data_IF_279298104042
#
_entry.id   IF_279298104042
#
_cell.length_a   1.000
_cell.length_b   1.000
_cell.length_c   1.000
_cell.angle_alpha   90.00
_cell.angle_beta   90.00
_cell.angle_gamma   90.00
#
_symmetry.space_group_name_H-M   'P 1'
#
loop_
_entity.id
_entity.type
_entity.pdbx_description
1 polymer ?
#
# COMPACT_ATOMS: atom_id res chain seq x y z
N UNK A 1 -9.11 15.38 -19.51
CA UNK A 1 -8.73 14.04 -20.24
C UNK A 1 -9.44 13.72 -21.00
N UNK A 2 -8.91 14.02 -22.70
CA UNK A 2 -9.46 13.23 -23.79
C UNK A 2 -9.90 11.85 -23.92
N UNK A 3 -10.93 11.60 -24.15
CA UNK A 3 -11.08 9.65 -24.45
C UNK A 3 -10.40 8.84 -25.75
N UNK A 4 -9.28 9.95 -26.22
CA UNK A 4 -8.43 9.46 -27.26
C UNK A 4 -7.02 9.29 -26.85
N UNK A 5 -7.27 9.03 -25.26
CA UNK A 5 -5.90 9.13 -24.67
C UNK A 5 -5.18 7.68 -24.33
N UNK A 6 -4.05 7.16 -25.06
CA UNK A 6 -4.23 5.99 -25.12
C UNK A 6 -3.34 4.86 -23.76
N UNK A 7 -3.67 6.15 -22.52
CA UNK A 7 -3.04 6.14 -21.28
C UNK A 7 -4.11 4.38 -20.42
N UNK A 8 -3.11 3.45 -20.48
CA UNK A 8 -4.51 2.15 -19.88
C UNK A 8 -3.52 2.08 -18.38
N UNK A 9 -4.44 1.83 -17.36
CA UNK A 9 -3.81 1.58 -16.46
C UNK A 9 -4.86 0.26 -15.41
N UNK A 10 -3.88 -0.46 -14.97
CA UNK A 10 -5.03 -1.52 -13.99
C UNK A 10 -5.27 -0.96 -12.58
N UNK A 11 -6.45 -1.52 -11.67
CA UNK A 11 -5.99 -1.30 -10.29
C UNK A 11 -5.16 -1.16 -9.62
N UNK A 12 -4.03 -2.52 -9.87
CA UNK A 12 -3.08 -2.63 -9.54
C UNK A 12 -1.85 -1.53 -9.48
N UNK A 13 -1.81 -1.18 -10.99
CA UNK A 13 -0.52 0.21 -11.45
C UNK A 13 -1.13 1.42 -10.40
N UNK A 14 -2.14 1.43 -10.61
CA UNK A 14 -2.92 3.00 -9.85
C UNK A 14 -2.75 2.90 -8.15
N UNK A 15 -2.67 1.35 -7.58
CA UNK A 15 -2.74 1.44 -6.29
C UNK A 15 -0.76 1.38 -5.94
N UNK A 16 -0.10 0.92 -7.17
CA UNK A 16 1.43 1.43 -7.25
C UNK A 16 1.52 2.69 -6.82
N UNK A 17 1.51 3.66 -8.25
CA UNK A 17 1.63 4.95 -8.35
C UNK A 17 1.38 5.68 -7.25
N UNK A 18 0.06 5.17 -6.56
CA UNK A 18 -0.58 6.04 -5.55
C UNK A 18 0.59 5.75 -4.36
N UNK A 19 1.22 4.29 -3.88
CA UNK A 19 1.68 3.77 -2.63
C UNK A 19 3.32 5.02 -2.98
N UNK A 20 3.43 4.86 -4.06
CA UNK A 20 4.95 5.39 -4.30
C UNK A 20 4.70 7.40 -4.40
N UNK A 21 3.76 7.42 -4.71
CA UNK A 21 3.59 8.97 -4.49
C UNK A 21 3.39 9.69 -2.83
N UNK A 22 2.67 8.77 -2.27
CA UNK A 22 2.73 9.20 -0.39
C UNK A 22 3.60 8.81 -0.27
N UNK A 23 4.85 7.63 -0.21
CA UNK A 23 6.45 7.37 0.13
C UNK A 23 6.85 8.25 0.59
N UNK A 24 6.93 9.04 -1.22
CA UNK A 24 8.27 9.67 -1.97
C UNK A 24 8.11 11.22 -1.69
N UNK A 25 6.65 11.65 -1.53
CA UNK A 25 6.20 12.81 -1.26
C UNK A 25 4.95 12.95 -0.39
N UNK A 26 4.68 12.72 0.98
CA UNK A 26 3.80 12.79 1.91
C UNK A 26 3.06 13.98 1.92
N UNK A 27 3.87 15.00 1.47
CA UNK A 27 2.67 16.70 1.42
C UNK A 27 1.49 16.20 0.08
N UNK A 28 1.89 15.58 -0.07
CA UNK A 28 0.39 15.48 -1.01
C UNK A 28 -1.03 15.18 -0.62
N UNK A 29 -0.78 14.83 0.94
CA UNK A 29 -1.69 14.93 1.73
C UNK A 29 -2.39 15.65 1.90
N UNK A 30 -1.78 16.75 2.70
CA UNK A 30 -1.44 18.19 2.62
C UNK A 30 -2.66 19.02 2.22
N UNK A 31 -2.34 18.66 0.45
CA UNK A 31 -3.49 19.04 -0.41
C UNK A 31 -4.36 18.60 -0.70
N UNK A 32 -4.60 16.77 -0.57
CA UNK A 32 -5.55 16.31 -1.25
C UNK A 32 -6.71 16.36 -0.11
N UNK A 33 -6.47 16.50 1.38
CA UNK A 33 -7.50 16.52 2.37
C UNK A 33 -8.00 17.91 2.43
N UNK A 34 -7.72 19.13 1.59
CA UNK A 34 -8.39 20.16 1.70
C UNK A 34 -9.80 19.99 1.18
N UNK A 35 -10.59 20.66 2.19
CA UNK A 35 -12.08 20.51 1.13
C UNK A 35 -12.56 21.35 1.09
N UNK A 36 -12.66 22.90 1.31
CA UNK A 36 -12.51 23.62 0.38
C UNK A 36 -11.24 24.69 0.57
N UNK A 37 -11.33 25.32 -0.95
CA UNK A 37 -10.19 26.60 -0.93
C UNK A 37 -10.76 27.82 -1.25
N UNK A 38 -10.38 29.06 -0.95
CA UNK A 38 -10.46 30.32 -1.82
C UNK A 38 -10.18 30.40 -2.48
N UNK A 39 -10.18 31.02 -3.74
CA UNK A 39 -9.02 31.17 -4.88
C UNK A 39 -9.26 32.61 -5.44
N UNK A 40 -8.41 33.31 -5.85
CA UNK A 40 -8.41 34.83 -5.97
C UNK A 40 -7.92 34.95 -6.81
N UNK A 41 -8.02 35.38 -8.63
CA UNK A 41 -7.19 35.44 -9.44
C UNK A 41 -6.92 37.18 -9.68
N UNK A 42 -7.49 37.60 -8.42
CA UNK A 42 -7.40 39.61 -8.87
C UNK A 42 -8.34 40.36 -9.40
N UNK A 43 -9.51 39.30 -9.73
CA UNK A 43 -10.58 39.73 -10.12
C UNK A 43 -11.85 39.18 -9.68
N UNK A 44 -11.69 38.03 -9.40
CA UNK A 44 -12.92 37.07 -9.17
C UNK A 44 -12.51 36.56 -7.62
N UNK A 45 -12.83 36.72 -6.44
CA UNK A 45 -13.05 35.55 -5.69
C UNK A 45 -13.94 34.22 -6.20
N UNK A 46 -13.49 32.73 -5.99
CA UNK A 46 -14.28 31.63 -6.26
C UNK A 46 -14.21 30.73 -5.10
N UNK A 47 -14.80 30.01 -4.53
CA UNK A 47 -14.32 28.99 -3.59
C UNK A 47 -14.41 27.65 -4.67
N UNK A 48 -13.13 27.21 -4.08
CA UNK A 48 -13.44 25.42 -4.41
C UNK A 48 -13.25 24.72 -3.66
N UNK A 49 -14.78 23.26 -3.94
CA UNK A 49 -14.87 22.48 -3.48
C UNK A 49 -14.40 21.38 -3.79
N UNK A 50 -13.86 20.46 -2.96
CA UNK A 50 -13.06 19.22 -3.11
C UNK A 50 -14.10 18.20 -3.61
N UNK A 51 -13.88 17.29 -4.87
CA UNK A 51 -14.63 16.31 -5.63
C UNK A 51 -14.66 15.14 -4.68
N UNK A 52 -13.35 14.89 -3.43
CA UNK A 52 -13.36 13.77 -2.91
C UNK A 52 -14.75 14.11 -1.99
N UNK A 53 -15.62 13.37 -1.95
CA UNK A 53 -16.86 13.99 -1.12
C UNK A 53 -16.60 13.49 0.08
N UNK A 54 -15.93 12.01 0.47
CA UNK A 54 -15.47 11.29 1.61
C UNK A 54 -14.75 12.00 2.42
N UNK A 55 -13.75 13.07 2.07
CA UNK A 55 -13.29 13.94 3.34
C UNK A 55 -14.15 14.70 4.45
N UNK A 56 -13.70 14.15 5.69
CA UNK A 56 -14.54 14.45 6.71
C UNK A 56 -14.69 16.36 6.56
N UNK A 57 -16.33 16.32 7.09
CA UNK A 57 -16.51 17.79 7.05
C UNK A 57 -17.10 18.83 5.86
N UNK A 58 -17.05 17.42 4.70
CA UNK A 58 -17.75 17.93 3.59
C UNK A 58 -19.32 17.62 3.46
N UNK A 59 -20.15 18.09 3.23
CA UNK A 59 -21.65 18.13 2.97
C UNK A 59 -22.22 16.68 2.61
N UNK A 60 -21.79 15.98 1.67
CA UNK A 60 -21.44 14.70 1.32
C UNK A 60 -20.84 13.71 1.85
N UNK A 61 -20.38 13.89 2.68
CA UNK A 61 -18.93 12.74 3.53
C UNK A 61 -19.31 11.75 3.31
N UNK A 62 -19.69 10.52 2.94
CA UNK A 62 -19.82 9.65 2.66
C UNK A 62 -19.49 7.93 3.61
N UNK A 63 -17.97 8.85 4.39
CA UNK A 63 -17.69 7.73 5.36
C UNK A 63 -17.53 8.75 6.64
N UNK A 64 -17.40 7.53 7.77
CA UNK A 64 -16.92 7.65 9.01
C UNK A 64 -15.42 7.63 9.07
N UNK A 65 -14.67 6.94 7.98
CA UNK A 65 -13.14 6.66 7.97
C UNK A 65 -12.73 7.81 8.17
N UNK A 66 -11.26 8.63 8.35
CA UNK A 66 -10.66 9.90 8.30
C UNK A 66 -9.92 9.58 6.76
N UNK A 67 -10.74 9.54 5.94
CA UNK A 67 -10.21 9.82 4.20
C UNK A 67 -9.20 10.99 4.53
N UNK A 68 -8.19 11.00 3.26
CA UNK A 68 -7.17 12.22 3.19
C UNK A 68 -6.75 12.56 1.96
N UNK A 69 -7.45 11.39 1.04
CA UNK A 69 -6.88 11.98 -0.52
C UNK A 69 -7.80 10.60 -0.72
N UNK A 70 -7.26 10.62 -1.98
CA UNK A 70 -6.16 11.01 -3.29
C UNK A 70 -6.63 12.08 -4.24
N UNK A 71 -7.27 11.13 -5.15
CA UNK A 71 -7.48 11.83 -6.83
C UNK A 71 -9.25 10.87 -7.21
N UNK A 72 -10.27 11.83 -7.24
CA UNK A 72 -11.08 11.31 -8.08
C UNK A 72 -11.15 11.60 -9.66
N UNK A 73 -11.62 10.91 -10.69
CA UNK A 73 -11.55 10.92 -12.50
C UNK A 73 -12.99 10.61 -12.63
N UNK A 74 -13.76 10.93 -13.76
CA UNK A 74 -14.29 10.42 -14.80
C UNK A 74 -14.27 10.88 -15.88
N UNK A 75 -14.75 10.07 -17.16
CA UNK A 75 -14.93 10.27 -18.39
C UNK A 75 -15.83 9.07 -19.37
N UNK A 76 -16.22 9.42 -19.93
CA UNK A 76 -17.22 8.65 -20.72
C UNK A 76 -16.78 7.19 -21.03
N UNK A 77 -15.67 6.63 -21.15
CA UNK A 77 -15.03 5.61 -21.39
C UNK A 77 -14.29 4.69 -20.22
N UNK A 78 -14.02 5.42 -19.41
CA UNK A 78 -13.50 4.77 -18.22
C UNK A 78 -14.70 5.14 -16.74
N UNK A 79 -15.80 5.79 -16.78
CA UNK A 79 -16.84 5.72 -15.54
C UNK A 79 -16.19 6.73 -14.41
N UNK A 80 -16.88 6.43 -13.84
CA UNK A 80 -16.52 7.09 -12.25
C UNK A 80 -15.03 6.46 -11.51
N UNK A 81 -13.74 6.83 -11.22
CA UNK A 81 -12.88 6.67 -10.90
C UNK A 81 -12.54 7.30 -9.25
N UNK A 82 -11.78 6.12 -8.44
CA UNK A 82 -11.35 7.08 -7.23
C UNK A 82 -10.21 6.40 -6.83
N UNK A 83 -9.16 6.97 -6.40
CA UNK A 83 -7.85 6.79 -5.74
C UNK A 83 -8.60 6.95 -4.64
N UNK A 84 -9.20 6.50 -3.46
CA UNK A 84 -8.73 6.91 -1.79
C UNK A 84 -7.67 5.95 -0.78
N UNK A 85 -7.59 7.43 0.03
CA UNK A 85 -6.27 6.98 1.14
C UNK A 85 -7.11 7.13 2.58
N UNK A 86 -6.59 6.18 3.58
CA UNK A 86 -7.27 6.50 4.92
C UNK A 86 -5.51 5.91 5.89
N UNK A 87 -6.00 7.02 6.51
CA UNK A 87 -4.83 6.60 7.79
C UNK A 87 -5.65 6.41 9.25
N UNK A 88 -5.84 5.00 9.38
CA UNK A 88 -6.42 4.86 10.78
C UNK A 88 -5.89 4.13 11.67
N UNK A 89 -5.76 4.53 13.17
CA UNK A 89 -4.87 3.86 13.74
C UNK A 89 -3.05 3.94 13.40
N UNK A 90 -2.69 4.79 12.87
CA UNK A 90 -1.25 4.81 11.93
C UNK A 90 -1.42 3.55 11.27
N UNK A 91 -2.70 3.04 10.47
CA UNK A 91 -2.04 2.01 9.63
C UNK A 91 -3.36 2.30 8.19
N UNK A 92 -2.12 3.03 7.36
CA UNK A 92 -2.97 3.54 5.87
C UNK A 92 -3.49 2.49 5.55
N UNK A 93 -4.57 2.25 4.36
CA UNK A 93 -4.91 1.71 3.18
C UNK A 93 -5.28 2.57 1.61
N UNK A 94 -5.03 2.20 0.91
CA UNK A 94 -5.13 2.89 -0.35
C UNK A 94 -6.01 1.62 -1.56
N UNK A 95 -6.88 2.58 -1.38
CA UNK A 95 -8.05 1.69 -2.25
C UNK A 95 -8.28 2.26 -4.45
N UNK A 96 -8.35 1.87 -5.20
CA UNK A 96 -8.62 2.03 -6.21
C UNK A 96 -9.92 1.63 -7.00
N UNK A 97 -10.87 2.26 -7.08
CA UNK A 97 -11.69 1.80 -8.02
C UNK A 97 -12.46 2.47 -9.09
N UNK A 98 -11.96 1.81 -10.01
CA UNK A 98 -12.08 2.03 -11.87
C UNK A 98 -13.56 1.81 -12.21
N UNK A 99 -13.91 2.85 -13.02
CA UNK A 99 -15.53 2.20 -13.67
C UNK A 99 -16.52 1.86 -13.05
N UNK A 100 -16.63 2.46 -12.22
CA UNK A 100 -17.99 2.76 -11.24
C UNK A 100 -18.97 3.38 -11.91
N UNK A 101 -20.29 3.42 -11.89
CA UNK A 101 -20.89 3.91 -12.22
C UNK A 101 -21.11 5.39 -12.10
N UNK A 102 -21.65 5.91 -13.59
CA UNK A 102 -21.98 7.43 -12.97
C UNK A 102 -22.96 8.13 -14.35
N UNK A 103 -24.41 7.74 -13.71
CA UNK A 103 -25.24 8.12 -14.53
C UNK A 103 -25.16 10.03 -13.96
N UNK A 104 -24.78 10.49 -13.14
CA UNK A 104 -24.90 11.76 -12.88
C UNK A 104 -24.06 12.38 -12.40
N UNK A 105 -23.39 13.51 -11.77
CA UNK A 105 -22.38 14.80 -11.51
C UNK A 105 -22.61 14.05 -10.10
N UNK A 106 -23.67 13.71 -9.27
CA UNK A 106 -23.85 13.59 -7.91
C UNK A 106 -23.69 12.14 -8.01
N UNK A 107 -23.63 11.36 -8.69
CA UNK A 107 -23.50 9.51 -8.58
C UNK A 107 -21.70 9.55 -6.98
N UNK A 108 -22.96 8.82 -6.37
CA UNK A 108 -21.60 8.21 -4.92
C UNK A 108 -21.17 6.94 -5.37
N UNK A 109 -21.37 6.16 -6.86
CA UNK A 109 -20.79 4.76 -6.62
C UNK A 109 -19.74 4.33 -6.70
N UNK A 110 -18.44 5.38 -6.88
CA UNK A 110 -17.11 5.12 -6.63
C UNK A 110 -16.80 5.26 -4.97
N UNK A 111 -17.40 6.09 -4.16
CA UNK A 111 -17.75 6.26 -2.85
C UNK A 111 -17.62 5.15 -1.89
N UNK A 112 -19.41 4.67 -2.41
CA UNK A 112 -19.71 3.59 -1.84
C UNK A 112 -18.61 2.59 -2.29
N UNK A 113 -18.36 1.92 -3.45
CA UNK A 113 -17.42 0.80 -3.07
C UNK A 113 -15.81 1.30 -2.59
N UNK A 114 -15.35 2.12 -2.37
CA UNK A 114 -14.35 2.63 -1.68
C UNK A 114 -14.85 2.28 0.09
N UNK A 115 -15.63 2.96 0.13
CA UNK A 115 -16.20 2.52 1.58
C UNK A 115 -16.68 1.22 1.88
N UNK A 116 -16.53 0.16 1.23
CA UNK A 116 -16.94 -1.35 1.21
C UNK A 116 -15.21 -1.84 1.49
N UNK A 117 -14.72 -1.65 0.61
CA UNK A 117 -13.33 -1.99 0.38
C UNK A 117 -12.06 -1.50 1.73
N UNK A 118 -12.38 -0.24 1.78
CA UNK A 118 -11.81 0.23 3.39
C UNK A 118 -12.54 -0.69 4.45
N UNK A 119 -14.06 -0.48 4.84
CA UNK A 119 -14.35 -1.19 5.83
C UNK A 119 -14.07 -2.44 5.69
N UNK A 120 -13.89 -3.12 4.82
CA UNK A 120 -14.01 -4.78 4.72
C UNK A 120 -12.26 -5.09 5.06
N UNK A 121 -11.27 -4.07 4.65
CA UNK A 121 -9.89 -4.30 4.96
C UNK A 121 -9.96 -4.03 6.65
N UNK A 122 -10.44 -3.21 7.56
CA UNK A 122 -10.05 -2.68 8.87
C UNK A 122 -11.09 -3.91 9.41
N UNK A 123 -12.14 -4.47 8.94
CA UNK A 123 -12.51 -5.59 9.78
C UNK A 123 -12.37 -6.50 9.60
N UNK A 124 -11.56 -7.26 8.60
CA UNK A 124 -11.27 -8.72 8.33
C UNK A 124 -9.72 -8.79 8.16
N UNK A 125 -8.83 -7.89 8.25
CA UNK A 125 -7.35 -8.22 8.85
C UNK A 125 -6.83 -6.98 10.43
N UNK A 126 -5.94 -7.49 10.67
CA UNK A 126 -5.11 -6.92 11.80
C UNK A 126 -4.02 -6.98 11.11
N UNK A 127 -2.86 -5.82 12.32
CA UNK A 127 -1.63 -5.73 12.49
C UNK A 127 -0.98 -7.09 12.78
N UNK A 128 -0.08 -7.55 12.68
CA UNK A 128 0.91 -8.58 13.67
C UNK A 128 2.07 -8.19 13.26
N UNK A 129 3.07 -7.74 14.17
CA UNK A 129 4.27 -7.42 14.02
C UNK A 129 5.55 -8.47 14.33
N UNK A 130 6.10 -9.04 12.92
CA UNK A 130 6.79 -9.38 13.39
C UNK A 130 8.21 -9.09 13.88
N UNK A 131 9.13 -9.44 14.75
CA UNK A 131 9.87 -8.52 15.76
C UNK A 131 11.19 -8.89 14.80
N UNK A 132 12.01 -7.85 15.54
CA UNK A 132 13.41 -8.25 14.67
C UNK A 132 14.31 -9.45 15.60
N UNK A 133 14.68 -9.94 14.96
CA UNK A 133 15.64 -11.40 15.52
C UNK A 133 14.48 -12.15 15.00
N UNK A 134 13.44 -12.75 14.36
CA UNK A 134 12.62 -13.62 14.13
C UNK A 134 13.06 -14.34 13.19
N UNK A 135 13.31 -15.84 12.84
CA UNK A 135 13.80 -16.57 12.61
C UNK A 135 12.55 -17.88 11.64
N UNK A 136 12.61 -17.96 10.69
CA UNK A 136 11.96 -18.66 10.05
C UNK A 136 12.04 -20.23 10.05
N UNK A 137 11.63 -21.34 10.29
CA UNK A 137 12.09 -22.81 10.23
C UNK A 137 12.18 -23.12 8.38
N UNK A 138 11.55 -22.64 7.76
CA UNK A 138 11.62 -22.95 6.30
C UNK A 138 12.41 -21.72 5.10
N UNK A 139 13.16 -20.93 6.29
CA UNK A 139 13.94 -20.14 5.77
C UNK A 139 15.33 -19.71 6.50
N UNK A 140 15.81 -20.65 7.40
CA UNK A 140 16.64 -20.41 8.30
C UNK A 140 17.84 -20.03 7.84
N UNK A 141 19.00 -20.34 7.32
CA UNK A 141 20.11 -20.62 6.49
C UNK A 141 19.85 -20.46 4.89
N UNK A 142 21.00 -19.65 4.93
CA UNK A 142 21.58 -19.80 3.32
C UNK A 142 23.17 -20.30 3.03
N UNK A 143 24.04 -21.28 1.90
CA UNK A 143 24.69 -21.18 1.81
C UNK A 143 25.68 -20.42 1.89
N UNK A 144 26.68 -20.58 2.46
CA UNK A 144 28.31 -20.36 2.75
C UNK A 144 29.12 -20.83 2.11
N UNK A 145 30.02 -20.40 0.92
CA UNK A 145 31.67 -20.63 0.52
C UNK A 145 32.56 -19.90 0.97
N UNK A 146 33.69 -20.76 1.22
CA UNK A 146 35.25 -19.92 1.36
C UNK A 146 34.45 -19.81 3.14
N UNK A 147 33.95 -20.46 3.43
CA UNK A 147 33.88 -19.56 5.02
C UNK A 147 34.09 -20.78 5.99
N UNK A 148 34.29 -20.45 7.62
CA UNK A 148 34.80 -21.42 8.08
C UNK A 148 33.40 -22.61 8.79
N UNK A 149 32.24 -21.76 8.40
CA UNK A 149 30.61 -21.98 8.54
C UNK A 149 30.13 -22.55 7.20
N UNK A 150 29.53 -23.41 6.79
CA UNK A 150 29.32 -24.04 5.83
C UNK A 150 27.33 -23.40 5.41
N UNK A 151 26.78 -22.64 6.45
CA UNK A 151 25.34 -22.14 6.16
C UNK A 151 25.25 -20.80 7.06
N UNK A 152 25.05 -19.75 7.10
CA UNK A 152 24.57 -18.59 7.93
C UNK A 152 23.27 -18.39 8.62
N UNK A 153 23.00 -18.20 9.68
CA UNK A 153 21.36 -18.07 9.85
C UNK A 153 20.86 -16.54 9.72
N UNK A 154 19.75 -16.67 8.74
CA UNK A 154 19.38 -15.43 8.53
C UNK A 154 17.74 -15.11 9.93
N UNK A 155 18.21 -13.94 10.00
CA UNK A 155 16.99 -13.15 10.79
C UNK A 155 16.35 -11.89 10.53
N UNK A 156 15.16 -11.67 10.67
CA UNK A 156 14.97 -10.23 10.33
C UNK A 156 15.64 -9.07 11.22
N UNK A 157 15.98 -8.21 10.16
CA UNK A 157 17.33 -7.16 10.83
C UNK A 157 15.80 -6.12 12.00
N UNK A 158 14.83 -5.57 11.11
CA UNK A 158 14.13 -4.43 11.89
C UNK A 158 12.17 -5.34 12.08
N UNK A 159 11.87 -4.60 12.72
CA UNK A 159 10.30 -4.71 13.25
C UNK A 159 9.33 -4.71 12.07
N UNK A 160 8.66 -5.43 11.19
CA UNK A 160 8.38 -5.28 10.21
C UNK A 160 6.26 -5.97 10.48
N UNK A 161 5.59 -4.64 10.05
CA UNK A 161 4.07 -4.82 10.44
C UNK A 161 3.79 -5.71 9.49
N UNK A 162 2.56 -6.46 9.25
CA UNK A 162 1.92 -7.30 8.19
C UNK A 162 0.67 -7.36 8.48
N UNK A 163 -0.40 -7.28 7.21
CA UNK A 163 -1.70 -6.90 7.28
C UNK A 163 -1.97 -8.76 7.21
N UNK A 164 -2.63 -9.37 8.84
CA UNK A 164 -2.96 -10.95 8.75
C UNK A 164 -4.42 -10.71 8.61
N UNK A 165 -5.31 -11.55 8.02
CA UNK A 165 -6.49 -11.69 7.95
C UNK A 165 -6.71 -12.53 9.32
N UNK A 166 -7.50 -11.72 10.07
CA UNK A 166 -7.71 -11.77 11.38
C UNK A 166 -7.88 -13.08 11.85
N UNK A 167 -8.61 -14.24 10.62
CA UNK A 167 -8.52 -16.14 10.78
C UNK A 167 -7.31 -16.66 10.85
N UNK A 168 -5.94 -15.56 10.57
CA UNK A 168 -4.74 -16.23 10.01
C UNK A 168 -3.93 -15.62 11.23
N UNK A 169 -3.05 -16.95 11.81
CA UNK A 169 -2.36 -16.99 13.18
C UNK A 169 -1.18 -16.46 12.50
N UNK A 170 -0.11 -15.46 12.85
CA UNK A 170 1.25 -15.69 13.08
C UNK A 170 2.01 -16.90 12.67
N UNK A 171 1.43 -17.69 13.54
CA UNK A 171 2.29 -19.52 12.84
C UNK A 171 2.07 -20.09 11.50
N UNK A 172 1.21 -19.27 10.82
CA UNK A 172 1.02 -19.59 9.60
C UNK A 172 1.33 -19.23 8.54
N UNK A 173 2.47 -18.06 9.43
CA UNK A 173 3.47 -17.02 8.23
C UNK A 173 4.97 -18.79 8.16
N UNK A 174 4.91 -18.71 6.45
CA UNK A 174 6.40 -19.17 5.96
C UNK A 174 6.96 -17.68 5.17
N UNK A 175 8.89 -17.72 5.42
CA UNK A 175 9.63 -16.96 4.69
C UNK A 175 10.30 -17.32 3.31
N UNK A 176 10.72 -16.75 2.59
CA UNK A 176 11.68 -16.79 1.65
C UNK A 176 12.81 -15.59 1.58
N UNK A 177 14.28 -16.49 1.97
CA UNK A 177 15.20 -15.79 1.80
C UNK A 177 15.98 -15.93 0.82
N UNK A 178 16.27 -14.76 0.14
CA UNK A 178 16.73 -14.43 -0.77
C UNK A 178 17.81 -13.76 -0.62
N UNK A 179 19.06 -14.31 -1.09
CA UNK A 179 20.24 -13.48 -0.50
C UNK A 179 20.79 -12.37 -1.26
N UNK A 180 21.67 -11.52 -1.10
CA UNK A 180 22.12 -10.41 -1.71
C UNK A 180 22.59 -10.29 -3.22
N UNK A 181 22.10 -9.89 -4.26
CA UNK A 181 22.98 -10.05 -5.05
C UNK A 181 24.26 -9.83 -5.42
N UNK A 182 24.95 -8.97 -4.27
CA UNK A 182 26.38 -8.60 -4.85
C UNK A 182 27.41 -9.69 -3.80
N UNK A 183 26.31 -10.28 -2.92
CA UNK A 183 27.05 -11.26 -1.80
C UNK A 183 26.64 -12.84 -2.07
N UNK A 184 25.44 -12.92 -2.86
CA UNK A 184 25.27 -14.18 -3.09
C UNK A 184 25.88 -14.72 -4.54
N UNK A 185 26.49 -15.98 -4.79
CA UNK A 185 27.04 -16.17 -6.23
C UNK A 185 26.96 -17.60 -6.25
N UNK A 186 26.66 -17.58 -7.46
CA UNK A 186 26.81 -19.17 -7.90
C UNK A 186 25.93 -20.58 -6.74
N UNK A 187 24.70 -19.60 -6.07
CA UNK A 187 24.28 -20.48 -4.86
C UNK A 187 24.73 -20.40 -3.81
N UNK A 188 25.04 -19.59 -3.52
CA UNK A 188 25.71 -19.03 -1.98
C UNK A 188 26.01 -17.53 -2.15
N UNK A 189 26.17 -17.55 -0.70
CA UNK A 189 27.17 -16.51 -0.18
C UNK A 189 28.80 -16.68 0.15
N UNK A 190 29.33 -15.40 -0.48
CA UNK A 190 30.81 -15.35 -0.03
C UNK A 190 31.51 -14.83 0.52
N UNK A 191 31.97 -15.56 1.65
CA UNK A 191 32.73 -14.89 2.96
C UNK A 191 33.91 -13.66 2.12
N UNK A 192 34.59 -12.86 3.63
CA UNK A 192 34.13 -13.14 5.08
C UNK A 192 32.84 -12.54 5.18
N UNK A 193 32.04 -12.63 6.02
CA UNK A 193 30.82 -12.27 6.60
C UNK A 193 31.13 -11.78 7.82
N UNK A 194 30.67 -10.99 8.30
CA UNK A 194 30.52 -10.35 9.81
C UNK A 194 28.98 -10.51 10.35
N UNK A 195 28.74 -10.85 12.16
CA UNK A 195 27.96 -10.75 12.53
C UNK A 195 26.98 -9.53 12.39
N UNK A 196 25.82 -10.06 12.34
CA UNK A 196 24.59 -8.42 12.20
C UNK A 196 24.61 -7.90 10.21
N UNK A 197 25.75 -7.97 9.45
CA UNK A 197 26.06 -7.41 8.50
C UNK A 197 24.51 -8.25 7.15
N UNK A 198 24.02 -7.09 6.57
CA UNK A 198 22.92 -7.78 5.92
C UNK A 198 22.89 -8.75 4.62
N UNK A 199 22.39 -9.73 4.43
CA UNK A 199 23.07 -10.93 3.58
C UNK A 199 22.08 -10.66 2.37
N UNK A 200 20.93 -10.60 2.96
CA UNK A 200 19.70 -10.47 1.73
C UNK A 200 18.38 -9.94 2.23
N UNK A 201 17.43 -10.55 1.78
CA UNK A 201 15.83 -10.13 1.95
C UNK A 201 15.31 -11.39 2.47
N UNK A 202 14.09 -11.32 3.57
CA UNK A 202 13.39 -12.50 3.88
C UNK A 202 11.81 -11.65 3.55
N UNK A 203 11.15 -11.97 2.69
CA UNK A 203 9.94 -11.81 1.98
C UNK A 203 9.32 -12.63 3.14
N UNK A 204 8.12 -12.54 3.14
CA UNK A 204 7.39 -13.48 4.51
C UNK A 204 5.89 -13.42 3.97
N UNK A 205 5.02 -14.77 3.66
CA UNK A 205 3.74 -14.82 3.28
C UNK A 205 2.79 -16.40 4.39
N UNK A 206 1.85 -15.75 4.03
CA UNK A 206 0.96 -16.68 4.20
C UNK A 206 0.90 -18.26 4.13
N UNK A 207 1.27 -19.21 4.34
CA UNK A 207 1.10 -20.63 3.95
C UNK A 207 -0.04 -21.00 3.07
N UNK A 208 -0.12 -20.90 1.75
CA UNK A 208 -1.16 -21.55 1.16
C UNK A 208 -1.61 -20.08 0.19
N UNK A 209 -0.69 -19.00 0.27
CA UNK A 209 -1.27 -18.05 -0.56
C UNK A 209 -0.23 -17.06 -1.27
N UNK A 210 -0.21 -16.68 -2.31
CA UNK A 210 0.85 -16.26 -3.08
C UNK A 210 1.68 -14.80 -3.29
N UNK A 211 1.10 -13.97 -2.01
CA UNK A 211 1.58 -12.70 -1.97
C UNK A 211 2.21 -13.09 -0.70
N UNK A 212 3.51 -12.02 -1.43
CA UNK A 212 4.51 -11.99 -0.18
C UNK A 212 4.86 -10.67 0.61
N UNK A 213 4.78 -10.59 1.82
CA UNK A 213 4.91 -9.06 2.54
C UNK A 213 6.39 -8.37 2.74
#
# INVERSE_FOLDING_TARGET
ASDNAENKFSTKDMAIISQRLIEDYPEVLETTKITRMKFNNGTDETTMENWNWMLPGLAKAYSELPVDGLKTGTSDTAGACFTGTVNKDGHRLITVVLGAKHDSQEDLSRFVETQKLMSYCYNSYSYETIKAGKSFKNAASLPVYHGKDLKVAGSSKNDTDVWLKSSVSSANLVAKLSGDKKLYKDGGLVAPLKKGQTVGELSVKVKGQDLYY
#
